data_IF_500428628945
#
_entry.id   IF_500428628945
#
_cell.length_a   1.000
_cell.length_b   1.000
_cell.length_c   1.000
_cell.angle_alpha   90.00
_cell.angle_beta   90.00
_cell.angle_gamma   90.00
#
_symmetry.space_group_name_H-M   'P 1'
#
loop_
_entity.id
_entity.type
_entity.pdbx_description
1 polymer ?
#
# COMPACT_ATOMS: atom_id res chain seq x y z
N UNK A 1 14.30 1.80 -10.66
CA UNK A 1 14.86 2.83 -9.81
C UNK A 1 14.10 2.79 -8.70
N UNK A 2 15.33 3.05 -7.94
CA UNK A 2 15.05 2.86 -6.71
C UNK A 2 14.84 4.43 -5.95
N UNK A 3 13.56 4.41 -4.84
CA UNK A 3 13.40 5.69 -4.07
C UNK A 3 13.40 5.36 -2.68
N UNK A 4 14.04 6.20 -2.04
CA UNK A 4 14.55 6.00 -1.04
C UNK A 4 13.29 6.63 0.13
N UNK A 5 12.13 5.85 0.68
CA UNK A 5 11.10 6.47 1.17
C UNK A 5 11.36 6.87 2.95
N UNK A 6 10.81 7.96 3.45
CA UNK A 6 11.01 8.01 4.96
C UNK A 6 9.74 6.96 5.54
N UNK A 7 10.16 6.05 6.66
CA UNK A 7 8.62 5.43 7.47
C UNK A 7 8.51 6.24 8.55
N UNK A 8 6.51 6.67 8.67
CA UNK A 8 6.03 7.85 9.32
C UNK A 8 5.45 7.32 10.05
N UNK A 9 5.42 8.00 11.39
CA UNK A 9 4.13 7.31 12.55
C UNK A 9 3.04 7.84 11.24
N UNK A 10 2.35 6.67 11.58
CA UNK A 10 0.38 7.17 10.95
C UNK A 10 -0.50 7.41 12.69
N UNK A 11 -0.48 6.61 13.25
CA UNK A 11 -1.56 6.52 14.31
C UNK A 11 -0.38 5.85 15.31
N UNK A 12 -1.72 5.03 16.63
CA UNK A 12 -1.60 4.17 17.12
C UNK A 12 -2.68 3.14 17.42
N UNK A 13 -2.58 2.04 17.12
CA UNK A 13 -4.11 1.02 17.45
C UNK A 13 -4.07 0.12 18.63
N UNK A 14 -5.00 -0.91 18.58
CA UNK A 14 -4.37 -1.88 20.06
C UNK A 14 -3.30 -2.87 19.60
N UNK A 15 -2.07 -2.99 19.04
CA UNK A 15 -1.05 -3.33 18.55
C UNK A 15 0.37 -2.82 18.65
N UNK A 16 -0.04 -1.58 19.03
CA UNK A 16 1.09 -0.47 18.99
C UNK A 16 0.90 0.62 17.83
N UNK A 17 2.43 1.45 17.84
CA UNK A 17 2.14 1.75 16.80
C UNK A 17 2.49 1.73 15.33
N UNK A 18 1.34 2.59 14.54
CA UNK A 18 1.54 2.30 12.79
C UNK A 18 2.53 3.19 12.27
N UNK A 19 3.05 2.97 11.11
CA UNK A 19 3.92 3.27 10.31
C UNK A 19 3.01 3.26 9.00
N UNK A 20 3.89 3.94 7.93
CA UNK A 20 3.73 4.13 6.66
C UNK A 20 4.47 5.12 5.79
N UNK A 21 4.17 4.71 4.40
CA UNK A 21 6.06 5.61 3.26
C UNK A 21 4.42 6.25 2.71
N UNK A 22 5.12 7.51 2.07
CA UNK A 22 4.44 8.54 1.22
C UNK A 22 5.25 8.26 -0.07
N UNK A 23 4.17 7.43 -1.30
CA UNK A 23 4.63 7.33 -2.66
C UNK A 23 4.30 8.61 -2.71
N UNK A 24 5.40 9.19 -4.27
CA UNK A 24 4.68 10.68 -5.10
C UNK A 24 3.43 10.12 -6.18
N UNK A 25 2.88 11.10 -6.24
CA UNK A 25 1.60 10.87 -7.36
C UNK A 25 1.73 10.08 -8.39
N UNK A 26 2.54 10.40 -9.31
CA UNK A 26 3.31 9.63 -10.52
C UNK A 26 3.20 8.48 -10.20
N UNK A 27 4.14 8.32 -9.48
CA UNK A 27 4.28 6.61 -8.98
C UNK A 27 2.93 5.93 -8.58
N UNK A 28 1.85 6.32 -8.03
CA UNK A 28 0.01 5.81 -7.41
C UNK A 28 -0.50 5.91 -8.58
N UNK A 29 0.21 6.80 -9.48
CA UNK A 29 -0.70 6.81 -11.14
C UNK A 29 -0.28 5.97 -12.04
N UNK A 30 1.20 5.73 -11.91
CA UNK A 30 1.68 4.53 -12.88
C UNK A 30 1.00 3.07 -12.59
N UNK A 31 1.24 2.89 -11.17
CA UNK A 31 -0.03 1.69 -10.43
C UNK A 31 -1.26 1.91 -10.82
N UNK A 32 -1.88 2.49 -11.14
CA UNK A 32 -3.14 2.90 -11.32
C UNK A 32 -4.38 2.90 -9.92
N UNK A 33 -3.50 3.61 -9.16
CA UNK A 33 -4.11 3.55 -7.29
C UNK A 33 -4.48 4.99 -7.16
N UNK A 34 -4.70 5.39 -8.17
CA UNK A 34 -5.09 7.08 -8.68
C UNK A 34 -5.41 7.25 -9.46
N UNK A 35 -6.86 8.13 -9.86
CA UNK A 35 -7.32 8.72 -11.01
C UNK A 35 -6.45 9.95 -11.39
N UNK A 36 -6.95 10.59 -12.79
CA UNK A 36 -6.36 11.40 -13.18
C UNK A 36 -6.28 12.63 -11.98
N UNK A 37 -7.47 13.13 -11.95
CA UNK A 37 -7.30 14.45 -10.61
C UNK A 37 -6.52 14.13 -9.10
N UNK A 38 -6.24 12.53 -9.27
CA UNK A 38 -5.69 12.45 -8.03
C UNK A 38 -6.24 11.62 -6.47
N UNK A 39 -7.33 11.65 -7.19
CA UNK A 39 -8.37 10.78 -6.48
C UNK A 39 -7.51 9.45 -6.04
N UNK A 40 -7.94 8.33 -4.76
CA UNK A 40 -7.63 7.23 -5.29
C UNK A 40 -8.63 6.63 -5.80
N UNK A 41 -8.84 5.60 -6.48
CA UNK A 41 -9.85 4.59 -7.24
C UNK A 41 -10.09 3.72 -5.99
N UNK A 42 -11.22 3.53 -6.27
CA UNK A 42 -11.98 2.44 -5.29
C UNK A 42 -11.07 1.12 -5.46
N UNK A 43 -11.05 0.73 -4.12
CA UNK A 43 -11.01 -0.47 -3.31
C UNK A 43 -8.98 -1.34 -4.29
N UNK A 44 -8.03 -0.19 -4.05
CA UNK A 44 -7.01 -0.64 -4.23
C UNK A 44 -6.21 -1.58 -2.66
N UNK A 45 -6.74 -2.77 -2.54
CA UNK A 45 -5.92 -4.05 -2.07
C UNK A 45 -4.70 -4.21 -2.28
N UNK A 46 -3.99 -3.97 -1.14
CA UNK A 46 -2.18 -4.23 -1.54
C UNK A 46 -2.11 -5.53 -0.86
N UNK A 47 -1.55 -6.56 -1.12
CA UNK A 47 -1.27 -7.65 0.03
C UNK A 47 0.31 -7.80 0.05
N UNK A 48 0.77 -7.00 1.58
CA UNK A 48 2.17 -7.08 1.69
C UNK A 48 2.54 -8.63 2.58
N UNK A 49 3.73 -9.36 2.13
CA UNK A 49 4.27 -10.50 2.10
C UNK A 49 5.65 -10.45 3.07
N UNK A 50 6.32 -10.91 4.42
CA UNK A 50 7.24 -10.96 4.41
C UNK A 50 8.37 -11.83 4.39
N UNK A 51 8.91 -11.85 3.53
CA UNK A 51 10.06 -12.74 2.52
C UNK A 51 11.08 -13.03 3.73
N UNK A 52 11.62 -11.86 4.74
CA UNK A 52 13.03 -12.48 5.59
C UNK A 52 14.27 -11.65 5.72
N UNK A 53 14.97 -11.47 6.18
CA UNK A 53 16.07 -10.38 6.15
C UNK A 53 15.47 -8.73 5.67
N UNK A 54 14.24 -8.37 6.07
CA UNK A 54 13.85 -6.69 6.48
C UNK A 54 13.38 -6.96 4.92
N UNK A 55 13.46 -8.06 3.78
CA UNK A 55 12.57 -7.67 2.61
C UNK A 55 11.08 -8.12 2.78
N UNK A 56 10.33 -7.12 1.68
CA UNK A 56 8.83 -7.47 1.83
C UNK A 56 8.46 -7.42 0.17
N UNK A 57 7.43 -8.12 0.14
CA UNK A 57 6.77 -7.77 -1.28
C UNK A 57 5.77 -7.81 -1.06
N UNK A 58 4.94 -6.37 -1.64
CA UNK A 58 3.77 -5.93 -1.87
C UNK A 58 3.04 -6.20 -3.02
N UNK A 59 2.26 -6.88 -3.12
CA UNK A 59 1.49 -6.66 -4.96
C UNK A 59 0.31 -6.18 -4.64
N UNK A 60 -0.55 -5.70 -5.70
CA UNK A 60 -1.80 -5.26 -5.67
C UNK A 60 -2.77 -6.67 -6.06
N UNK A 61 -3.37 -6.64 -5.65
CA UNK A 61 -4.86 -7.92 -5.47
C UNK A 61 -6.25 -7.02 -6.04
N UNK A 62 -6.63 -8.01 -6.81
CA UNK A 62 -7.67 -7.79 -7.14
C UNK A 62 -9.12 -7.99 -6.31
N UNK A 63 -10.11 -7.51 -6.02
CA UNK A 63 -10.43 -8.08 -4.72
C UNK A 63 -11.84 -9.91 -5.17
N UNK A 64 -11.58 -9.32 -6.76
CA UNK A 64 -12.73 -10.79 -7.16
C UNK A 64 -11.82 -11.65 -6.83
N UNK A 65 -10.55 -11.56 -6.52
CA UNK A 65 -9.68 -13.28 -6.38
C UNK A 65 -9.48 -13.18 -5.02
N UNK A 66 -10.06 -12.56 -3.96
CA UNK A 66 -9.90 -12.71 -2.73
C UNK A 66 -11.51 -12.19 -1.91
N UNK A 67 -12.44 -13.19 -1.92
CA UNK A 67 -13.77 -12.56 -1.54
C UNK A 67 -14.07 -13.05 0.37
N UNK A 68 -12.71 -13.18 0.97
CA UNK A 68 -13.07 -13.34 2.12
C UNK A 68 -11.74 -11.87 2.55
N UNK A 69 -11.76 -10.89 2.07
CA UNK A 69 -11.48 -9.89 2.65
C UNK A 69 -12.43 -8.43 2.68
N UNK A 70 -13.59 -8.73 1.92
CA UNK A 70 -14.72 -7.75 1.77
C UNK A 70 -15.56 -8.26 3.62
N UNK A 71 -15.30 -7.24 4.46
CA UNK A 71 -15.90 -7.23 5.72
C UNK A 71 -17.51 -6.28 5.16
#
# INVERSE_FOLDING_TARGET
MAELLKLRKLGQNSAGDNGGISLPKDTLRLEGLIGEEGELVQQPYLRVEYEGDGEWHISRIDERRFPDLTD
#
